data_IF_498112852223
#
_entry.id   IF_498112852223
#
_cell.length_a   1.000
_cell.length_b   1.000
_cell.length_c   1.000
_cell.angle_alpha   90.00
_cell.angle_beta   90.00
_cell.angle_gamma   90.00
#
_symmetry.space_group_name_H-M   'P 1'
#
loop_
_entity.id
_entity.type
_entity.pdbx_description
1 polymer ?
#
# COMPACT_ATOMS: atom_id res chain seq x y z
N UNK A 1 -10.80 -5.81 21.68
CA UNK A 1 -10.59 -6.23 20.39
C UNK A 1 -9.86 -7.67 20.89
N UNK A 2 -10.02 -8.29 19.53
CA UNK A 2 -8.96 -9.78 19.34
C UNK A 2 -7.76 -9.73 19.57
N UNK A 3 -7.15 -10.54 19.85
CA UNK A 3 -5.74 -10.72 19.23
C UNK A 3 -5.02 -10.35 18.11
N UNK A 4 -6.11 -10.89 16.92
CA UNK A 4 -5.61 -10.23 15.78
C UNK A 4 -5.90 -8.97 15.66
N UNK A 5 -6.89 -8.09 15.66
CA UNK A 5 -7.47 -6.72 15.70
C UNK A 5 -6.02 -6.08 16.40
N UNK A 6 -5.51 -6.38 17.72
CA UNK A 6 -4.25 -6.00 18.47
C UNK A 6 -3.19 -5.63 17.30
N UNK A 7 -3.12 -7.00 17.06
CA UNK A 7 -1.56 -7.34 16.20
C UNK A 7 -1.54 -6.55 14.99
N UNK A 8 -2.85 -6.33 14.27
CA UNK A 8 -2.66 -5.09 13.24
C UNK A 8 -3.03 -3.65 13.34
N UNK A 9 -3.15 -3.55 14.69
CA UNK A 9 -3.48 -1.94 14.95
C UNK A 9 -4.97 -1.25 14.77
N UNK A 10 -5.57 -2.29 14.36
CA UNK A 10 -7.06 -2.03 14.06
C UNK A 10 -7.90 -0.92 14.55
N UNK A 11 -8.49 -0.10 13.75
CA UNK A 11 -9.16 1.15 14.41
C UNK A 11 -10.60 1.44 14.24
N UNK A 12 -11.55 1.19 15.01
CA UNK A 12 -12.89 1.15 13.85
C UNK A 12 -13.42 2.97 14.35
N UNK A 13 -13.95 3.45 13.65
CA UNK A 13 -14.27 4.96 13.30
C UNK A 13 -15.57 4.96 12.58
N UNK A 14 -16.07 6.47 13.15
CA UNK A 14 -17.88 6.54 13.04
C UNK A 14 -18.44 5.24 13.11
N UNK A 15 -19.83 5.71 12.66
CA UNK A 15 -21.43 4.99 12.97
C UNK A 15 -22.31 4.76 12.04
N UNK A 16 -21.55 5.49 10.79
CA UNK A 16 -22.35 4.75 9.43
C UNK A 16 -22.74 3.33 9.37
N UNK A 17 -23.75 3.05 8.93
CA UNK A 17 -24.48 1.47 8.55
C UNK A 17 -23.35 1.03 7.16
N UNK A 18 -22.82 1.81 5.95
CA UNK A 18 -21.95 1.80 5.14
C UNK A 18 -20.70 1.35 6.08
N UNK A 19 -19.87 0.70 5.75
CA UNK A 19 -18.32 0.19 6.46
C UNK A 19 -17.56 0.60 5.13
N UNK A 20 -16.47 1.44 5.21
CA UNK A 20 -15.07 1.45 4.14
C UNK A 20 -14.38 1.06 5.12
N UNK A 21 -13.13 0.42 4.28
CA UNK A 21 -11.98 -0.49 5.05
C UNK A 21 -11.01 0.20 4.12
N UNK A 22 -9.78 0.70 4.82
CA UNK A 22 -8.68 1.29 4.39
C UNK A 22 -7.49 0.44 4.70
N UNK A 23 -6.59 -0.36 3.41
CA UNK A 23 -5.61 -0.86 3.77
C UNK A 23 -4.33 0.13 3.04
N UNK A 24 -2.99 0.30 3.63
CA UNK A 24 -1.94 1.04 2.92
C UNK A 24 -1.02 0.26 2.11
N UNK A 25 -0.22 0.74 1.52
CA UNK A 25 0.92 0.39 1.03
C UNK A 25 2.03 -0.02 1.78
N UNK A 26 3.33 -0.36 0.55
CA UNK A 26 4.86 -0.78 1.52
C UNK A 26 5.51 0.35 1.95
N UNK A 27 5.82 0.29 3.32
CA UNK A 27 7.16 1.28 3.69
C UNK A 27 6.21 2.89 4.50
N UNK A 28 4.84 2.46 4.27
CA UNK A 28 3.71 3.17 5.46
C UNK A 28 2.89 2.62 6.30
N UNK A 29 1.96 3.33 7.07
CA UNK A 29 0.96 2.33 7.65
C UNK A 29 -0.55 3.51 7.72
N UNK A 30 -1.43 2.83 8.53
CA UNK A 30 -2.86 3.40 8.13
C UNK A 30 -2.51 4.95 8.38
N UNK A 31 -1.43 5.75 9.41
CA UNK A 31 -1.01 7.08 8.93
C UNK A 31 -1.74 7.90 7.77
N UNK A 32 -1.30 7.13 6.71
CA UNK A 32 -0.67 7.55 5.17
C UNK A 32 -2.59 8.00 4.80
N UNK A 33 -3.95 7.23 5.34
CA UNK A 33 -4.89 8.09 5.45
C UNK A 33 -5.66 9.17 5.93
N UNK A 34 -4.55 9.76 6.91
CA UNK A 34 -4.87 10.88 7.80
C UNK A 34 -5.78 12.00 7.14
N UNK A 35 -5.62 12.32 6.03
CA UNK A 35 -6.38 13.54 5.33
C UNK A 35 -7.27 12.91 4.82
N UNK A 36 -7.52 11.55 4.50
CA UNK A 36 -8.94 11.03 3.92
C UNK A 36 -10.10 10.61 5.26
N UNK A 37 -9.67 10.14 6.09
CA UNK A 37 -10.64 9.96 7.43
C UNK A 37 -11.35 10.99 7.79
N UNK A 38 -11.36 12.00 8.17
CA UNK A 38 -11.86 12.59 8.31
C UNK A 38 -13.04 13.39 7.48
N UNK A 39 -13.13 13.11 6.23
CA UNK A 39 -14.53 13.38 5.07
C UNK A 39 -15.18 12.08 4.91
N UNK A 40 -14.47 10.89 6.19
CA UNK A 40 -15.82 9.55 6.03
C UNK A 40 -16.20 9.27 7.29
N UNK A 41 -15.85 9.49 8.54
CA UNK A 41 -16.37 9.18 9.49
C UNK A 41 -17.73 9.61 9.91
N UNK A 42 -18.16 10.78 9.37
CA UNK A 42 -19.43 11.08 9.65
C UNK A 42 -20.54 10.15 8.98
N UNK A 43 -20.27 9.66 7.57
CA UNK A 43 -21.07 9.07 6.83
C UNK A 43 -21.14 7.46 6.81
N UNK A 44 -20.13 7.28 7.42
CA UNK A 44 -19.39 5.69 7.34
C UNK A 44 -18.86 5.14 8.40
N UNK A 45 -18.57 4.18 8.83
CA UNK A 45 -18.11 3.06 9.76
C UNK A 45 -16.23 2.70 9.13
N UNK A 46 -15.51 3.51 9.42
CA UNK A 46 -14.47 3.40 8.87
C UNK A 46 -13.27 2.19 9.66
N UNK A 47 -12.95 1.45 8.77
CA UNK A 47 -12.21 0.46 9.29
C UNK A 47 -10.34 0.48 8.85
N UNK A 48 -9.66 1.27 9.60
CA UNK A 48 -8.01 0.72 9.53
C UNK A 48 -7.35 0.09 10.24
N UNK A 49 -6.48 -0.49 9.31
CA UNK A 49 -5.50 -1.57 9.86
C UNK A 49 -4.59 -1.09 9.10
N UNK A 50 -3.72 -1.92 10.08
CA UNK A 50 -1.53 -2.06 9.33
C UNK A 50 -1.49 -3.50 8.80
N UNK A 51 -0.78 -3.36 7.50
CA UNK A 51 -0.46 -4.75 7.60
C UNK A 51 0.75 -5.15 8.15
N UNK A 52 0.65 -6.58 8.49
CA UNK A 52 1.92 -7.26 9.12
C UNK A 52 3.38 -7.18 8.43
N UNK A 53 4.09 -6.68 9.00
CA UNK A 53 5.48 -6.55 8.68
C UNK A 53 5.53 -4.47 8.40
N UNK A 54 4.45 -3.92 8.68
CA UNK A 54 4.81 -2.38 8.47
C UNK A 54 5.52 -1.98 10.30
N UNK A 55 6.28 -0.98 10.37
CA UNK A 55 6.88 -0.83 11.66
C UNK A 55 6.41 -0.22 12.47
N UNK A 56 4.78 -0.43 12.63
CA UNK A 56 3.98 -0.36 13.24
C UNK A 56 3.72 -1.49 14.07
N UNK A 57 3.97 -2.71 13.74
CA UNK A 57 3.53 -3.98 14.06
C UNK A 57 4.61 -4.82 14.55
N UNK A 58 4.59 -5.94 15.61
CA UNK A 58 5.07 -6.71 16.12
C UNK A 58 6.05 -7.58 15.01
N UNK A 59 7.14 -7.35 14.93
CA UNK A 59 7.65 -8.12 13.81
C UNK A 59 8.02 -9.58 14.01
N UNK A 60 7.68 -10.15 15.49
CA UNK A 60 7.84 -11.75 15.64
C UNK A 60 6.24 -12.12 15.14
N UNK A 61 5.12 -11.57 14.71
CA UNK A 61 4.52 -12.04 13.93
C UNK A 61 4.69 -12.30 12.50
N UNK A 62 5.34 -11.58 12.13
CA UNK A 62 5.57 -11.53 10.36
C UNK A 62 6.51 -13.21 10.26
N UNK A 63 5.29 -13.57 9.84
CA UNK A 63 5.80 -14.96 9.14
C UNK A 63 6.54 -15.35 8.03
N UNK A 64 8.65 -15.34 8.00
CA UNK A 64 9.05 -15.65 7.22
C UNK A 64 9.03 -17.27 6.48
N UNK A 65 8.88 -18.11 6.85
CA UNK A 65 8.47 -19.53 6.55
C UNK A 65 7.72 -19.88 5.66
N UNK A 66 6.95 -18.48 4.79
CA UNK A 66 6.45 -18.51 3.70
C UNK A 66 7.32 -18.11 2.20
N UNK A 67 8.38 -17.89 2.75
CA UNK A 67 9.42 -17.96 1.74
C UNK A 67 10.34 -18.56 1.67
N UNK A 68 10.68 -19.59 2.88
CA UNK A 68 11.67 -20.46 2.81
C UNK A 68 10.98 -22.03 1.78
N UNK A 69 11.94 -22.14 1.18
CA UNK A 69 12.18 -23.53 0.51
C UNK A 69 11.94 -24.79 1.54
N UNK A 70 11.19 -25.54 1.48
CA UNK A 70 10.96 -26.74 2.31
C UNK A 70 10.73 -28.15 1.30
N UNK A 71 10.36 -29.26 1.93
CA UNK A 71 10.66 -30.36 1.59
C UNK A 71 9.56 -30.68 0.33
N UNK A 72 8.16 -29.89 0.39
CA UNK A 72 7.06 -30.22 -0.78
C UNK A 72 6.69 -28.69 -0.67
N UNK A 73 7.82 -27.28 -0.34
CA UNK A 73 7.16 -26.23 -1.04
C UNK A 73 8.46 -25.54 -1.52
N UNK A 74 7.89 -24.81 -2.08
CA UNK A 74 8.87 -23.83 -2.97
C UNK A 74 8.44 -22.24 -2.73
N UNK A 75 9.49 -22.02 -1.76
CA UNK A 75 9.08 -20.76 -0.92
C UNK A 75 10.26 -19.73 -1.89
N UNK A 76 11.05 -19.93 -2.35
CA UNK A 76 11.76 -19.05 -3.20
C UNK A 76 13.49 -18.37 -3.18
N UNK A 77 13.19 -18.76 -1.90
CA UNK A 77 14.74 -18.96 -0.65
C UNK A 77 15.28 -19.95 -0.08
N UNK A 78 16.71 -19.88 -0.03
CA UNK A 78 17.37 -20.98 0.62
C UNK A 78 17.57 -20.29 1.80
N UNK A 79 17.34 -20.97 3.27
CA UNK A 79 17.82 -19.84 4.13
C UNK A 79 19.10 -18.95 4.65
N UNK A 80 20.24 -19.40 3.22
CA UNK A 80 21.68 -18.99 3.68
C UNK A 80 21.08 -17.86 2.84
N UNK A 81 20.08 -17.67 1.52
CA UNK A 81 20.33 -16.48 0.78
C UNK A 81 19.48 -15.44 1.53
N UNK A 82 18.42 -15.78 2.76
CA UNK A 82 18.03 -14.86 3.40
C UNK A 82 19.17 -13.90 4.21
N UNK A 83 20.08 -15.08 4.98
CA UNK A 83 21.29 -14.58 5.88
C UNK A 83 21.97 -13.63 5.10
N UNK A 84 22.56 -13.78 3.86
CA UNK A 84 23.57 -13.13 3.19
C UNK A 84 22.79 -11.53 2.96
N UNK A 85 21.54 -11.45 2.12
CA UNK A 85 20.58 -10.96 1.95
C UNK A 85 20.41 -9.86 3.25
N UNK A 86 19.92 -10.21 4.36
CA UNK A 86 20.28 -9.69 5.09
C UNK A 86 21.05 -8.67 5.76
N UNK A 87 22.31 -9.52 5.72
CA UNK A 87 23.41 -8.66 6.52
C UNK A 87 23.65 -7.83 4.92
N UNK A 88 23.73 -7.98 4.30
CA UNK A 88 23.85 -6.56 2.82
C UNK A 88 22.67 -5.49 3.12
N UNK A 89 21.47 -5.75 3.55
CA UNK A 89 20.64 -4.72 3.98
C UNK A 89 20.88 -3.67 5.16
N UNK A 90 21.26 -4.64 6.02
CA UNK A 90 21.44 -3.75 7.28
C UNK A 90 22.67 -2.78 7.57
N UNK A 91 23.60 -3.25 6.56
CA UNK A 91 24.59 -1.98 5.91
C UNK A 91 24.56 -1.00 5.30
N UNK A 92 23.32 -0.77 4.63
CA UNK A 92 22.90 0.29 4.01
C UNK A 92 21.99 0.92 3.60
N UNK A 93 20.47 0.03 5.28
CA UNK A 93 19.33 0.28 4.64
C UNK A 93 18.74 1.56 4.94
N UNK A 94 19.52 2.29 5.93
CA UNK A 94 18.78 3.76 6.02
C UNK A 94 19.18 4.81 5.11
N UNK A 95 20.70 4.13 3.77
CA UNK A 95 20.67 5.40 2.88
C UNK A 95 19.62 4.43 2.02
N UNK A 96 19.16 3.84 1.86
CA UNK A 96 18.18 3.28 0.92
C UNK A 96 17.27 3.62 0.98
N UNK A 97 16.24 3.69 2.49
CA UNK A 97 15.42 4.63 2.91
C UNK A 97 15.31 6.27 2.58
N UNK A 98 16.68 6.75 2.41
CA UNK A 98 16.82 8.24 2.30
C UNK A 98 16.62 8.93 0.96
N UNK A 99 17.28 7.77 0.19
CA UNK A 99 17.22 7.63 -1.28
C UNK A 99 16.02 7.35 -1.69
N UNK A 100 15.28 5.86 -1.51
CA UNK A 100 14.18 5.78 -1.77
C UNK A 100 12.60 6.95 -1.91
N UNK A 101 12.57 7.32 -0.47
CA UNK A 101 11.50 8.23 0.25
C UNK A 101 10.90 9.26 -0.91
N UNK A 102 12.05 10.05 -1.64
CA UNK A 102 11.67 11.36 -2.35
C UNK A 102 11.18 10.40 -3.63
N UNK A 103 11.83 9.70 -4.17
CA UNK A 103 11.25 9.20 -5.24
C UNK A 103 10.21 8.60 -5.21
N UNK A 104 9.37 7.98 -4.38
CA UNK A 104 7.97 7.21 -3.94
C UNK A 104 7.15 8.27 -3.83
N UNK A 105 7.32 9.51 -2.94
CA UNK A 105 6.67 10.27 -2.82
C UNK A 105 6.25 11.43 -3.83
N UNK A 106 7.73 11.52 -4.62
CA UNK A 106 7.33 12.40 -5.40
C UNK A 106 7.70 14.16 -4.98
N UNK A 107 7.48 15.16 -5.77
CA UNK A 107 7.82 16.06 -5.42
C UNK A 107 9.03 16.62 -4.92
N UNK A 108 8.61 17.75 -3.82
CA UNK A 108 10.27 18.47 -3.15
C UNK A 108 10.30 17.37 -1.45
N UNK A 109 11.76 17.01 -2.47
CA UNK A 109 12.26 16.05 -1.84
C UNK A 109 12.78 16.54 -0.34
N UNK A 110 12.30 17.76 0.32
CA UNK A 110 12.43 18.17 1.64
C UNK A 110 11.37 18.06 2.23
N UNK A 111 9.86 17.61 1.77
CA UNK A 111 8.39 18.12 2.06
C UNK A 111 7.94 17.29 3.32
N UNK A 112 7.54 17.59 3.87
CA UNK A 112 6.89 16.71 5.34
C UNK A 112 6.19 15.76 5.36
N UNK A 113 5.84 15.16 3.77
CA UNK A 113 5.29 13.85 3.50
C UNK A 113 6.77 13.02 3.09
N UNK A 114 7.60 13.15 2.74
CA UNK A 114 8.43 12.61 1.88
C UNK A 114 9.53 12.43 3.67
N UNK A 115 9.74 12.87 4.42
CA UNK A 115 9.98 13.01 6.31
C UNK A 115 9.19 11.65 6.30
N UNK A 116 8.27 11.87 6.29
CA UNK A 116 7.28 11.17 7.27
C UNK A 116 7.42 9.40 6.22
N UNK A 117 7.31 9.78 5.43
CA UNK A 117 7.38 8.33 4.51
C UNK A 117 8.75 7.40 4.90
N UNK A 118 9.85 8.15 4.86
CA UNK A 118 10.79 7.81 5.10
C UNK A 118 11.29 7.35 6.64
N UNK A 119 10.54 8.43 7.81
CA UNK A 119 10.68 7.72 8.82
C UNK A 119 9.64 6.70 8.76
N UNK A 120 8.50 6.24 8.24
CA UNK A 120 7.72 4.80 8.22
C UNK A 120 8.67 3.63 7.92
N UNK A 121 8.86 4.19 6.56
CA UNK A 121 9.90 2.97 5.84
C UNK A 121 10.89 2.30 6.96
N UNK A 122 11.64 3.58 7.06
CA UNK A 122 13.10 3.30 8.08
C UNK A 122 12.51 2.77 9.30
N UNK A 123 10.94 2.57 9.73
CA UNK A 123 11.02 1.68 11.23
C UNK A 123 10.36 0.06 10.64
N UNK A 124 10.08 -0.15 9.60
CA UNK A 124 10.39 -1.63 9.39
C UNK A 124 11.90 -2.09 9.46
N UNK A 125 11.71 -3.49 9.98
CA UNK A 125 12.97 -4.02 10.31
C UNK A 125 13.57 -4.53 8.84
N UNK A 126 14.53 -4.04 8.58
CA UNK A 126 15.13 -4.48 7.65
C UNK A 126 14.91 -5.30 6.44
N UNK A 127 15.07 -6.68 7.30
CA UNK A 127 14.66 -8.23 6.88
C UNK A 127 13.49 -8.21 6.38
N UNK A 128 12.33 -7.83 7.13
CA UNK A 128 10.86 -7.77 6.47
C UNK A 128 10.88 -6.91 5.54
N UNK A 129 11.35 -5.70 5.65
CA UNK A 129 10.95 -4.19 4.67
C UNK A 129 11.15 -5.51 3.02
N UNK A 130 12.43 -6.01 3.06
CA UNK A 130 13.29 -6.05 2.06
C UNK A 130 12.30 -7.73 1.55
N UNK A 131 11.80 -8.93 2.02
CA UNK A 131 11.04 -9.77 1.79
C UNK A 131 9.43 -9.06 0.75
N UNK A 132 8.93 -8.09 1.93
CA UNK A 132 7.89 -7.46 1.35
C UNK A 132 7.86 -7.11 0.07
N UNK A 133 9.01 -6.49 -0.44
CA UNK A 133 9.56 -5.52 -1.39
C UNK A 133 9.49 -7.00 -2.71
N UNK A 134 10.38 -7.69 -2.58
CA UNK A 134 10.53 -8.88 -3.01
C UNK A 134 9.07 -9.14 -3.67
N UNK A 135 8.36 -9.63 -2.79
CA UNK A 135 7.01 -9.76 -3.27
C UNK A 135 6.37 -9.17 -4.26
N UNK A 136 6.28 -8.10 -3.52
CA UNK A 136 6.19 -7.39 -4.30
C UNK A 136 5.78 -6.78 -5.70
N UNK A 137 7.23 -6.80 -6.13
CA UNK A 137 8.23 -6.43 -6.92
C UNK A 137 7.94 -7.47 -8.31
N UNK A 138 7.82 -8.97 -7.75
CA UNK A 138 7.98 -10.01 -8.20
C UNK A 138 6.45 -10.98 -8.58
N UNK A 139 5.75 -10.44 -7.93
CA UNK A 139 4.50 -10.37 -8.08
C UNK A 139 3.76 -10.56 -9.83
N UNK A 140 3.02 -11.47 -9.92
CA UNK A 140 2.24 -11.46 -11.41
C UNK A 140 0.82 -11.92 -10.90
N UNK A 141 -0.26 -10.83 -11.10
CA UNK A 141 -1.53 -10.68 -10.69
C UNK A 141 -2.48 -11.10 -12.05
N UNK A 142 -1.43 -10.87 -13.15
CA UNK A 142 -2.79 -10.26 -14.64
C UNK A 142 -3.52 -11.38 -15.07
N UNK A 143 -3.19 -13.00 -14.75
CA UNK A 143 -3.80 -13.61 -14.71
C UNK A 143 -4.77 -13.70 -14.20
N UNK A 144 -5.35 -13.19 -13.18
CA UNK A 144 -6.34 -13.26 -12.16
C UNK A 144 -7.34 -12.29 -12.60
N UNK A 145 -6.97 -10.69 -12.88
CA UNK A 145 -7.83 -9.77 -13.48
C UNK A 145 -9.09 -9.95 -14.08
N UNK A 146 -9.32 -11.20 -15.01
CA UNK A 146 -10.21 -11.59 -15.85
C UNK A 146 -11.39 -12.04 -14.80
N UNK A 147 -10.93 -12.53 -13.69
CA UNK A 147 -11.68 -12.83 -12.29
C UNK A 147 -12.60 -12.36 -11.61
N UNK A 148 -12.07 -11.11 -11.57
CA UNK A 148 -12.30 -10.04 -10.79
C UNK A 148 -14.09 -9.63 -10.88
N UNK A 149 -15.30 -9.65 -10.28
CA UNK A 149 -16.44 -9.13 -10.70
C UNK A 149 -16.64 -8.11 -10.00
N UNK A 150 -15.76 -7.61 -8.51
CA UNK A 150 -16.93 -7.01 -7.75
C UNK A 150 -16.36 -5.43 -8.63
N UNK A 151 -16.94 -4.14 -8.98
CA UNK A 151 -17.20 -3.26 -9.27
C UNK A 151 -15.29 -2.51 -8.74
N UNK A 152 -14.41 -1.91 -9.90
CA UNK A 152 -13.12 -1.35 -9.84
C UNK A 152 -13.34 -0.09 -9.89
N UNK A 153 -13.02 1.07 -9.48
CA UNK A 153 -12.28 2.39 -9.31
C UNK A 153 -10.95 2.30 -9.49
N UNK A 154 -10.49 2.79 -10.70
CA UNK A 154 -8.62 2.83 -11.03
C UNK A 154 -7.76 4.09 -10.75
N UNK A 155 -7.47 4.80 -9.58
CA UNK A 155 -7.29 6.07 -9.33
C UNK A 155 -5.95 5.96 -9.51
N UNK A 156 -5.39 6.89 -10.17
CA UNK A 156 -3.81 7.00 -10.07
C UNK A 156 -2.96 8.59 -10.43
N UNK A 157 -1.91 8.54 -9.78
CA UNK A 157 -0.96 9.90 -10.04
C UNK A 157 -0.75 9.55 -11.57
N UNK A 158 -0.65 10.90 -12.37
CA UNK A 158 -0.49 10.90 -13.60
C UNK A 158 1.36 10.82 -13.65
N UNK A 159 2.32 11.13 -12.80
CA UNK A 159 3.67 11.22 -12.58
C UNK A 159 3.68 10.15 -11.96
N UNK A 160 3.75 8.48 -11.50
CA UNK A 160 4.42 7.33 -10.28
C UNK A 160 5.72 6.99 -11.11
N UNK A 161 6.51 6.82 -10.60
CA UNK A 161 7.70 6.26 -10.87
C UNK A 161 7.57 4.60 -10.58
N UNK A 162 6.76 4.24 -10.07
CA UNK A 162 6.33 2.64 -9.94
C UNK A 162 5.23 2.60 -10.83
N UNK A 163 4.33 2.96 -11.02
CA UNK A 163 3.14 3.11 -12.00
C UNK A 163 3.00 3.60 -13.15
N UNK A 164 3.22 3.18 -14.52
CA UNK A 164 3.38 4.12 -15.40
C UNK A 164 1.71 4.10 -15.53
N UNK A 165 1.24 5.61 -16.55
CA UNK A 165 -0.26 5.67 -16.92
C UNK A 165 -0.87 4.30 -17.72
N UNK A 166 -0.07 3.46 -18.12
CA UNK A 166 -0.91 2.85 -19.04
C UNK A 166 -1.22 0.84 -18.74
N UNK A 167 -0.55 1.32 -16.68
CA UNK A 167 -0.96 0.46 -16.52
C UNK A 167 -2.21 0.12 -15.48
N UNK A 168 -3.07 1.58 -15.66
CA UNK A 168 -4.41 2.41 -15.61
C UNK A 168 -5.22 1.55 -16.35
N UNK A 169 -4.84 1.83 -17.82
CA UNK A 169 -5.84 1.38 -19.19
C UNK A 169 -5.58 -0.68 -19.17
N UNK A 170 -4.46 -0.66 -18.65
CA UNK A 170 -4.31 -1.78 -18.91
C UNK A 170 -5.08 -3.10 -18.10
N UNK A 171 -5.03 -2.76 -16.65
CA UNK A 171 -6.13 -2.90 -15.47
C UNK A 171 -7.53 -2.99 -15.69
N UNK A 172 -7.42 -1.54 -16.65
CA UNK A 172 -9.78 -1.31 -16.81
C UNK A 172 -9.90 -2.56 -18.29
N UNK A 173 -8.63 -2.78 -18.91
CA UNK A 173 -9.09 -3.15 -19.79
C UNK A 173 -9.15 -4.77 -19.97
N UNK A 174 -8.67 -5.27 -18.58
CA UNK A 174 -8.38 -6.83 -18.43
C UNK A 174 -9.19 -7.20 -17.05
N UNK A 175 -9.51 -6.66 -16.21
CA UNK A 175 -10.49 -6.79 -15.08
C UNK A 175 -12.08 -7.43 -15.80
N UNK A 176 -12.60 -8.27 -15.23
CA UNK A 176 -13.62 -9.32 -15.26
C UNK A 176 -15.19 -8.35 -15.25
N UNK A 177 -14.62 -7.68 -13.95
CA UNK A 177 -16.11 -6.74 -13.56
C UNK A 177 -15.91 -4.83 -14.23
N UNK A 178 -16.98 -4.49 -14.37
CA UNK A 178 -16.93 -2.94 -14.49
C UNK A 178 -16.11 -2.60 -14.04
N UNK A 179 -14.97 -1.56 -14.33
CA UNK A 179 -14.44 -0.39 -14.25
C UNK A 179 -14.12 1.02 -14.44
N UNK A 180 -13.90 1.65 -13.79
CA UNK A 180 -13.71 3.52 -14.00
C UNK A 180 -11.87 3.62 -14.29
N UNK A 181 -11.51 4.51 -14.84
CA UNK A 181 -10.00 5.14 -14.65
C UNK A 181 -10.60 6.80 -14.14
N UNK A 182 -9.47 7.18 -13.46
CA UNK A 182 -9.10 8.78 -13.63
C UNK A 182 -7.64 8.78 -12.84
N UNK A 183 -6.96 9.72 -13.76
CA UNK A 183 -5.91 9.75 -13.55
C UNK A 183 -5.51 11.33 -13.26
N UNK A 184 -5.14 11.26 -11.69
CA UNK A 184 -4.84 12.45 -11.19
C UNK A 184 -3.62 13.08 -11.69
N UNK A 185 -3.73 14.37 -12.20
CA UNK A 185 -2.47 15.66 -12.53
C UNK A 185 -1.54 15.92 -10.87
N UNK A 186 -1.21 14.79 -10.38
CA UNK A 186 -0.14 14.62 -9.29
C UNK A 186 0.83 14.05 -9.81
N UNK A 187 2.11 14.32 -8.67
CA UNK A 187 3.18 13.49 -8.62
C UNK A 187 3.25 12.39 -7.58
N UNK A 188 3.64 10.82 -7.72
CA UNK A 188 4.23 10.18 -6.74
C UNK A 188 3.24 9.32 -6.13
N UNK A 189 3.92 8.13 -6.36
CA UNK A 189 3.00 7.34 -5.26
C UNK A 189 2.17 7.34 -4.21
N UNK A 190 2.38 8.24 -3.36
CA UNK A 190 1.15 8.46 -1.84
C UNK A 190 0.49 9.83 -1.75
N UNK A 191 0.00 10.07 -3.37
CA UNK A 191 -0.77 11.62 -3.29
C UNK A 191 -2.15 11.95 -2.21
N UNK A 192 -2.03 10.69 -1.89
CA UNK A 192 -3.36 11.21 -0.63
C UNK A 192 -2.63 11.54 0.39
N UNK A 193 -1.28 11.32 0.83
CA UNK A 193 -0.65 12.13 1.67
C UNK A 193 0.43 13.34 1.13
N UNK A 194 0.82 13.69 0.00
CA UNK A 194 1.40 14.09 -0.50
C UNK A 194 0.68 15.63 -1.14
N UNK A 195 -0.66 15.41 -1.62
CA UNK A 195 -1.12 16.32 -2.79
C UNK A 195 -2.58 16.21 -2.39
N UNK A 196 -3.02 16.14 -0.83
CA UNK A 196 -4.04 15.56 -0.63
C UNK A 196 -5.04 16.71 -1.39
N UNK A 197 -5.21 17.87 -1.09
CA UNK A 197 -6.07 19.11 -1.12
C UNK A 197 -6.59 18.60 -2.62
N UNK A 198 -6.16 17.95 -4.13
CA UNK A 198 -6.22 17.70 -5.05
C UNK A 198 -6.74 16.35 -5.30
N UNK A 199 -6.40 14.70 -4.51
CA UNK A 199 -6.80 13.75 -4.38
C UNK A 199 -8.21 13.38 -3.46
N UNK A 200 -7.73 14.34 -2.50
CA UNK A 200 -9.19 13.59 -1.10
C UNK A 200 -10.18 14.10 -2.16
N UNK A 201 -10.92 15.28 -2.75
CA UNK A 201 -12.22 15.50 -3.45
C UNK A 201 -12.55 14.26 -4.86
N UNK A 202 -11.14 13.58 -5.42
CA UNK A 202 -11.19 12.65 -6.38
C UNK A 202 -12.02 11.17 -5.49
N UNK A 203 -11.13 10.98 -4.54
CA UNK A 203 -11.47 9.78 -3.92
C UNK A 203 -12.44 9.66 -3.29
N UNK A 204 -13.10 11.15 -2.55
CA UNK A 204 -14.58 11.04 -1.97
C UNK A 204 -15.76 11.03 -3.25
N UNK A 205 -15.70 11.14 -4.32
CA UNK A 205 -16.13 11.13 -5.39
C UNK A 205 -16.25 9.12 -5.73
N UNK A 206 -15.66 8.97 -5.76
CA UNK A 206 -15.38 7.38 -6.27
C UNK A 206 -16.13 6.30 -5.00
N UNK A 207 -15.93 7.10 -3.54
CA UNK A 207 -16.24 6.06 -2.85
C UNK A 207 -18.11 6.49 -3.07
N UNK A 208 -18.29 7.95 -2.94
CA UNK A 208 -19.53 8.02 -3.07
C UNK A 208 -20.68 7.63 -3.91
N UNK A 209 -20.25 7.66 -4.99
CA UNK A 209 -20.99 7.18 -6.18
C UNK A 209 -20.52 6.30 -7.20
N UNK A 210 -21.55 5.14 -7.54
CA UNK A 210 -21.19 3.75 -7.94
C UNK A 210 -20.82 4.19 -9.57
N UNK A 211 -20.31 3.01 -10.61
CA UNK A 211 -20.50 3.08 -11.74
C UNK A 211 -21.54 2.77 -11.96
N UNK A 212 -21.82 3.82 -12.97
CA UNK A 212 -23.09 3.70 -13.89
C UNK A 212 -22.99 2.44 -14.34
N UNK A 213 -24.30 1.85 -14.28
CA UNK A 213 -24.62 0.46 -14.85
C UNK A 213 -25.72 1.18 -16.79
N UNK A 214 -25.03 0.79 -17.18
CA UNK A 214 -25.92 0.72 -18.58
C UNK A 214 -26.44 -0.21 -18.87
#
# INVERSE_FOLDING_TARGET
MGIVEEAHNVKVLGTGDRTIVLAHGFGTDQSVWKHLVPHLVDDYKVVLFDNMGAGTTNPDYFDFERYLNDVDYYGGFEQEDLDQLFEAMRSNYKAWCSGFAPLAVGGDMDSVAVQEFSRTLFNMRPDIALSVLQIILQSDLRHLLPHVTVPCHIIQSMKDLAVPVVVSEYLHQNLGGGSIVEVISTDGHLPQLSSHDVVIPVLLRHIRYDIAVD
#
